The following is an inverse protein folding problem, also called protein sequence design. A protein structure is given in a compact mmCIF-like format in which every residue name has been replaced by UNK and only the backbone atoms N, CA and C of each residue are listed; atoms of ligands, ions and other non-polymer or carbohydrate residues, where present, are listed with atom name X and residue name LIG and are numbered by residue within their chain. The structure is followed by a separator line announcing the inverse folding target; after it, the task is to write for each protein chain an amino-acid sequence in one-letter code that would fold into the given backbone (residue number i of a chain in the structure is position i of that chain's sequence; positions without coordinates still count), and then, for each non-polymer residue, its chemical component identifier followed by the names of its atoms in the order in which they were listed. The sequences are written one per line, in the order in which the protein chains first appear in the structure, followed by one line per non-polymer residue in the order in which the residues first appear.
data_IF_291754671550
#
_entry.id   IF_291754671550
#
_cell.length_a   1.000
_cell.length_b   1.000
_cell.length_c   1.000
_cell.angle_alpha   90.00
_cell.angle_beta   90.00
_cell.angle_gamma   90.00
#
_symmetry.space_group_name_H-M   'P 1'
#
loop_
_entity.id
_entity.type
_entity.pdbx_description
1 polymer ?
#
# COMPACT_ATOMS: atom_id res chain seq x y z
N UNK A 1 -10.09 15.67 -8.16
CA UNK A 1 -10.63 14.56 -7.44
C UNK A 1 -11.02 13.53 -8.32
N UNK A 2 -11.83 12.98 -9.21
CA UNK A 2 -11.95 12.40 -9.58
C UNK A 2 -11.33 11.18 -10.02
N UNK A 3 -10.30 11.56 -10.26
CA UNK A 3 -8.44 10.66 -11.00
C UNK A 3 -7.58 10.34 -9.92
N UNK A 4 -7.83 10.96 -8.62
CA UNK A 4 -7.14 10.46 -7.38
C UNK A 4 -8.15 8.80 -7.03
N UNK A 5 -8.89 9.34 -6.71
CA UNK A 5 -10.12 8.32 -6.01
C UNK A 5 -9.85 6.84 -7.01
N UNK A 6 -9.54 6.93 -8.52
CA UNK A 6 -9.99 6.46 -9.36
C UNK A 6 -8.53 5.44 -9.05
N UNK A 7 -7.54 6.16 -9.13
CA UNK A 7 -6.05 5.33 -8.98
C UNK A 7 -5.54 4.98 -7.61
N UNK A 8 -6.43 5.02 -6.57
CA UNK A 8 -6.07 4.76 -4.83
C UNK A 8 -7.44 3.36 -5.34
N UNK A 9 -8.32 3.35 -6.08
CA UNK A 9 -9.24 2.44 -6.29
C UNK A 9 -8.48 1.25 -7.06
N UNK A 10 -7.60 1.44 -7.95
CA UNK A 10 -7.43 0.38 -9.02
C UNK A 10 -6.08 -0.11 -7.74
N UNK A 11 -5.27 0.66 -7.25
CA UNK A 11 -4.27 0.29 -6.15
C UNK A 11 -4.74 -0.72 -5.07
N UNK A 12 -5.40 0.11 -4.33
CA UNK A 12 -6.86 -1.43 -3.61
C UNK A 12 -6.96 -2.53 -3.89
N UNK A 13 -7.78 -2.27 -5.96
CA UNK A 13 -7.33 -3.90 -5.73
C UNK A 13 -6.67 -4.89 -6.27
N UNK A 14 -5.87 -4.23 -6.85
CA UNK A 14 -4.62 -4.63 -7.05
C UNK A 14 -3.68 -5.08 -5.85
N UNK A 15 -3.63 -4.38 -4.77
CA UNK A 15 -3.04 -5.28 -3.19
C UNK A 15 -4.49 -6.41 -2.51
N UNK A 16 -5.40 -6.28 -2.85
CA UNK A 16 -6.35 -6.97 -2.25
C UNK A 16 -6.49 -8.32 -3.19
N UNK A 17 -6.01 -8.89 -4.17
CA UNK A 17 -6.03 -9.61 -5.18
C UNK A 17 -4.39 -10.16 -4.94
N UNK A 18 -3.36 -9.59 -4.90
CA UNK A 18 -2.37 -9.92 -4.61
C UNK A 18 -1.80 -10.87 -3.29
N UNK A 19 -2.96 -9.91 -1.68
CA UNK A 19 -2.72 -10.40 -1.06
C UNK A 19 -3.90 -11.70 -0.69
N UNK A 20 -4.88 -11.98 -1.74
CA UNK A 20 -5.48 -13.03 -1.69
C UNK A 20 -4.81 -14.40 -2.40
N UNK A 21 -4.10 -14.19 -3.17
CA UNK A 21 -2.99 -14.82 -3.81
C UNK A 21 -2.09 -15.55 -2.81
N UNK A 22 -1.62 -14.60 -1.59
CA UNK A 22 -0.87 -15.05 -0.60
C UNK A 22 -1.31 -15.78 0.32
N UNK A 23 -2.67 -15.55 0.86
CA UNK A 23 -3.56 -16.47 1.56
C UNK A 23 -3.31 -17.47 1.83
N UNK A 24 -3.78 -17.55 0.21
CA UNK A 24 -4.54 -19.61 -0.18
C UNK A 24 -3.11 -19.45 -1.23
N UNK A 25 -2.04 -20.35 -0.82
CA UNK A 25 -1.40 -20.57 -1.21
C UNK A 25 -1.48 -22.14 -1.12
N UNK A 26 -2.78 -22.94 -0.65
CA UNK A 26 -3.51 -23.87 -1.15
C UNK A 26 -3.47 -24.19 -2.81
N UNK A 27 -4.13 -23.18 -3.43
CA UNK A 27 -4.84 -23.00 -4.49
C UNK A 27 -3.79 -23.31 -5.38
N UNK A 28 -2.52 -23.75 -5.27
CA UNK A 28 -1.45 -23.83 -6.06
C UNK A 28 -0.33 -24.75 -5.28
N UNK A 29 -1.38 -25.82 -4.61
CA UNK A 29 -0.77 -27.04 -3.96
C UNK A 29 -0.83 -28.10 -4.83
N UNK A 30 -1.78 -28.36 -5.93
CA UNK A 30 -1.35 -28.81 -6.92
C UNK A 30 -0.62 -28.60 -8.06
N UNK A 31 0.05 -27.75 -8.13
CA UNK A 31 1.91 -27.45 -8.76
C UNK A 31 2.38 -28.14 -8.16
N UNK A 32 2.02 -28.20 -6.48
CA UNK A 32 3.60 -29.47 -6.33
C UNK A 32 3.54 -30.33 -5.90
N UNK A 33 2.62 -31.08 -6.95
CA UNK A 33 2.65 -32.48 -7.77
C UNK A 33 3.34 -32.97 -7.90
N UNK A 34 4.06 -31.82 -9.08
CA UNK A 34 4.81 -32.65 -10.03
C UNK A 34 6.40 -31.26 -10.00
N UNK A 35 7.08 -32.17 -8.81
CA UNK A 35 8.04 -31.38 -8.37
C UNK A 35 8.93 -30.13 -9.05
N UNK A 36 8.21 -29.30 -8.86
CA UNK A 36 8.34 -27.87 -9.05
C UNK A 36 9.60 -27.30 -8.00
N UNK A 37 10.79 -27.74 -8.39
CA UNK A 37 12.15 -26.84 -7.51
C UNK A 37 12.39 -25.84 -8.71
N UNK A 38 11.94 -24.26 -8.07
CA UNK A 38 12.46 -23.33 -8.52
C UNK A 38 13.43 -22.63 -7.99
N UNK A 39 15.01 -23.02 -8.36
CA UNK A 39 16.54 -22.31 -7.57
C UNK A 39 16.40 -22.57 -6.26
N UNK A 40 16.11 -24.46 -6.30
CA UNK A 40 16.53 -25.45 -5.06
C UNK A 40 15.54 -25.00 -3.95
N UNK A 41 14.65 -24.23 -3.75
CA UNK A 41 13.15 -24.33 -3.27
C UNK A 41 11.49 -24.47 -3.62
N UNK A 42 11.00 -24.97 -2.46
CA UNK A 42 9.89 -25.62 -3.19
C UNK A 42 9.24 -24.80 -3.97
N UNK A 43 8.23 -24.86 -4.47
CA UNK A 43 6.92 -23.72 -5.67
C UNK A 43 6.76 -23.08 -4.48
N UNK A 44 5.79 -23.22 -3.94
CA UNK A 44 5.36 -22.47 -2.88
C UNK A 44 5.96 -21.77 -2.27
N UNK A 45 7.08 -21.67 -1.44
CA UNK A 45 8.10 -20.93 -1.03
C UNK A 45 8.53 -19.68 -2.25
N UNK A 46 9.21 -20.31 -3.45
CA UNK A 46 9.09 -19.25 -4.31
C UNK A 46 8.04 -18.58 -4.91
N UNK A 47 6.69 -19.06 -4.62
CA UNK A 47 5.56 -18.01 -5.29
C UNK A 47 5.24 -16.98 -4.17
N UNK A 48 5.68 -17.61 -2.66
CA UNK A 48 5.35 -16.71 -1.65
C UNK A 48 6.19 -15.79 -1.99
N UNK A 49 7.91 -15.82 -1.83
CA UNK A 49 8.74 -14.74 -2.23
C UNK A 49 8.56 -14.09 -3.42
N UNK A 50 8.13 -14.48 -3.96
CA UNK A 50 7.69 -13.31 -5.41
C UNK A 50 6.67 -12.72 -5.02
N UNK A 51 5.43 -13.01 -4.60
CA UNK A 51 4.21 -12.18 -4.68
C UNK A 51 4.84 -11.19 -3.58
N UNK A 52 5.39 -11.27 -2.57
CA UNK A 52 6.04 -10.33 -1.73
C UNK A 52 7.30 -9.48 -2.57
N UNK A 53 7.94 -9.47 -3.40
CA UNK A 53 8.59 -8.82 -4.28
C UNK A 53 7.42 -8.01 -4.80
N UNK A 54 6.39 -8.92 -5.61
CA UNK A 54 5.33 -7.67 -6.34
C UNK A 54 4.34 -6.73 -5.87
N UNK A 55 3.99 -7.31 -4.42
CA UNK A 55 3.84 -6.04 -3.48
C UNK A 55 4.47 -5.27 -3.15
N UNK A 56 6.06 -5.18 -2.68
CA UNK A 56 6.68 -4.07 -2.42
C UNK A 56 7.05 -3.24 -3.97
N UNK A 57 7.16 -4.10 -4.93
CA UNK A 57 6.97 -2.88 -6.59
C UNK A 57 5.85 -2.34 -6.05
N UNK A 58 4.86 -2.67 -6.15
CA UNK A 58 3.85 -2.59 -6.65
C UNK A 58 3.62 -0.54 -5.13
N UNK A 59 4.05 -1.37 -4.01
CA UNK A 59 3.61 -0.09 -2.98
C UNK A 59 5.00 0.75 -3.72
N UNK A 60 6.58 0.61 -4.47
CA UNK A 60 7.02 1.81 -4.59
C UNK A 60 6.94 2.27 -6.03
N UNK A 61 6.24 1.75 -6.82
CA UNK A 61 5.62 2.07 -8.24
C UNK A 61 4.00 3.00 -7.98
N UNK A 62 3.12 2.94 -7.14
CA UNK A 62 2.56 3.80 -6.33
C UNK A 62 2.92 4.77 -5.55
N UNK A 63 4.01 5.12 -4.72
CA UNK A 63 4.34 5.90 -4.13
C UNK A 63 5.34 6.76 -5.10
N UNK A 64 5.98 6.55 -5.92
CA UNK A 64 6.32 7.50 -7.35
C UNK A 64 5.47 7.98 -7.57
N UNK A 65 4.42 7.27 -8.35
CA UNK A 65 3.17 7.50 -9.27
C UNK A 65 2.54 9.09 -8.44
N UNK A 66 2.55 8.89 -7.31
CA UNK A 66 1.76 9.72 -6.11
C UNK A 66 2.55 10.57 -5.62
N UNK A 67 4.48 10.75 -5.73
CA UNK A 67 4.58 12.04 -5.74
C UNK A 67 5.13 13.03 -6.69
N UNK A 68 4.65 12.05 -7.91
CA UNK A 68 4.85 12.99 -9.50
C UNK A 68 3.53 13.71 -9.64
N UNK A 69 2.73 13.12 -8.80
CA UNK A 69 0.96 13.89 -9.15
C UNK A 69 0.93 14.64 -7.84
N UNK A 70 2.19 14.89 -6.87
CA UNK A 70 1.83 16.01 -5.46
C UNK A 70 0.60 15.41 -4.90
N UNK A 71 0.26 14.16 -4.71
CA UNK A 71 -0.92 13.43 -4.19
C UNK A 71 -0.26 13.12 -2.63
N UNK A 72 0.84 13.68 -2.57
CA UNK A 72 2.00 13.17 -1.09
C UNK A 72 1.64 14.88 0.25
N UNK A 73 1.50 15.87 -0.91
CA UNK A 73 1.86 16.87 0.38
C UNK A 73 0.57 17.20 1.01
N UNK A 74 1.06 16.91 1.88
CA UNK A 74 -0.01 17.23 3.01
C UNK A 74 0.08 19.33 2.88
N UNK A 75 -1.03 19.79 2.32
CA UNK A 75 -1.63 21.25 2.58
C UNK A 75 -1.30 21.71 4.31
N UNK A 76 -0.64 22.41 5.07
CA UNK A 76 -0.74 23.12 6.23
C UNK A 76 -1.23 24.18 5.79
N UNK A 77 -2.59 23.70 6.32
CA UNK A 77 -3.41 25.01 6.56
C UNK A 77 -2.94 25.87 8.10
N UNK A 78 -2.51 27.25 7.48
CA UNK A 78 -1.55 27.62 8.78
C UNK A 78 -3.19 28.22 9.72
N UNK A 79 -2.92 27.74 11.14
CA UNK A 79 -3.88 28.00 11.88
C UNK A 79 -4.11 29.97 11.45
N UNK A 80 -5.09 30.44 11.39
CA UNK A 80 -5.37 31.68 11.31
C UNK A 80 -5.36 32.22 12.99
N UNK A 81 -4.32 33.96 12.69
CA UNK A 81 -4.25 33.98 14.20
C UNK A 81 -5.08 34.20 15.08
N UNK A 82 -6.58 34.40 14.73
CA UNK A 82 -7.30 33.98 15.64
C UNK A 82 -7.80 32.77 16.50
N UNK A 83 -7.64 31.84 15.57
CA UNK A 83 -7.93 30.13 15.72
C UNK A 83 -6.77 30.01 17.30
N UNK A 84 -5.57 30.54 16.78
CA UNK A 84 -4.40 30.38 17.78
C UNK A 84 -4.57 31.05 19.00
N UNK A 85 -5.21 32.17 18.62
CA UNK A 85 -5.56 32.89 20.02
C UNK A 85 -6.69 32.41 20.78
N UNK A 86 -7.46 31.90 20.08
CA UNK A 86 -8.84 31.10 21.24
C UNK A 86 -7.93 30.02 21.71
N UNK A 87 -7.05 29.18 20.93
CA UNK A 87 -6.91 28.03 21.67
C UNK A 87 -5.83 28.14 22.34
N UNK A 88 -4.55 29.53 22.50
CA UNK A 88 -3.89 29.85 23.62
C UNK A 88 -4.74 30.54 25.08
N UNK A 89 -5.99 30.97 24.62
CA UNK A 89 -7.01 31.76 25.31
C UNK A 89 -7.73 30.61 26.37
N UNK A 90 -7.48 29.51 25.70
CA UNK A 90 -8.43 28.47 26.66
C UNK A 90 -7.58 27.81 27.62
N UNK A 91 -5.90 27.60 27.48
CA UNK A 91 -5.24 27.00 27.94
C UNK A 91 -4.57 28.30 29.42
N UNK A 92 -5.12 29.22 29.16
CA UNK A 92 -4.91 30.35 30.45
C UNK A 92 -5.52 30.25 31.68
N UNK A 93 -6.72 29.33 31.73
CA UNK A 93 -7.51 29.28 32.87
C UNK A 93 -7.12 27.40 33.81
N UNK A 94 -5.84 27.72 34.51
CA UNK A 94 -5.78 27.20 35.34
C UNK A 94 -4.93 27.92 36.63
#
# INVERSE_FOLDING_TARGET
MKFKVHHNIIFLIIITCLIALMIHPSIFQWANRIEPWILGIPFSAFWLILLNFCICGTFIVWYYTDTVKGNIDIDIEQATEEELNELLGRGGRK
#
